data_IF_439140907331
#
_entry.id   IF_439140907331
#
_cell.length_a   1.000
_cell.length_b   1.000
_cell.length_c   1.000
_cell.angle_alpha   90.00
_cell.angle_beta   90.00
_cell.angle_gamma   90.00
#
_symmetry.space_group_name_H-M   'P 1'
#
loop_
_entity.id
_entity.type
_entity.pdbx_description
1 polymer ?
#
# COMPACT_ATOMS: atom_id res chain seq x y z
N UNK A 1 38.78 -10.59 -2.13
CA UNK A 1 37.98 -10.42 -3.02
C UNK A 1 37.32 -11.79 -3.40
N UNK A 2 36.07 -12.35 -3.05
CA UNK A 2 35.29 -13.36 -3.87
C UNK A 2 34.59 -13.22 -4.90
N UNK A 3 35.00 -13.66 -6.03
CA UNK A 3 34.27 -13.22 -7.55
C UNK A 3 33.47 -14.50 -7.58
N UNK A 4 31.74 -14.09 -7.76
CA UNK A 4 31.32 -15.26 -8.04
C UNK A 4 31.30 -15.62 -9.75
N UNK A 5 31.48 -16.87 -10.14
CA UNK A 5 31.87 -17.15 -11.45
C UNK A 5 30.98 -17.28 -12.49
N UNK A 6 29.85 -16.35 -12.08
CA UNK A 6 28.70 -16.37 -12.94
C UNK A 6 28.71 -15.37 -13.92
N UNK A 7 29.96 -14.89 -14.11
CA UNK A 7 30.17 -13.70 -15.34
C UNK A 7 29.12 -12.45 -14.86
N UNK A 8 28.11 -12.22 -14.44
CA UNK A 8 27.67 -10.89 -13.75
C UNK A 8 28.23 -10.37 -12.23
N UNK A 9 27.87 -9.47 -11.98
CA UNK A 9 28.25 -7.86 -11.05
C UNK A 9 26.75 -7.65 -11.18
N UNK A 10 26.29 -7.85 -9.62
CA UNK A 10 25.45 -7.22 -8.80
C UNK A 10 25.54 -6.15 -8.23
N UNK A 11 25.03 -5.09 -8.27
CA UNK A 11 25.32 -3.65 -7.62
C UNK A 11 23.86 -3.03 -6.83
N UNK A 12 24.02 -2.59 -5.23
CA UNK A 12 23.00 -2.83 -4.87
C UNK A 12 23.16 -0.99 -4.12
N UNK A 13 22.15 -0.17 -4.49
CA UNK A 13 22.22 0.87 -4.11
C UNK A 13 20.75 1.48 -3.73
N UNK A 14 20.70 2.35 -2.18
CA UNK A 14 19.79 2.87 -1.45
C UNK A 14 19.88 4.49 -1.61
N UNK A 15 18.94 4.93 -2.35
CA UNK A 15 18.87 6.38 -2.16
C UNK A 15 17.35 6.82 -1.86
N UNK A 16 16.95 8.16 -1.15
CA UNK A 16 16.05 8.99 -1.06
C UNK A 16 15.00 9.82 -2.01
N UNK A 17 14.09 9.72 -1.97
CA UNK A 17 13.62 10.65 -2.81
C UNK A 17 13.33 12.12 -3.22
N UNK A 18 14.57 12.43 -1.88
CA UNK A 18 15.07 13.93 -2.38
C UNK A 18 16.60 13.99 -3.19
N UNK A 19 17.14 12.59 -3.53
CA UNK A 19 18.31 12.56 -4.48
C UNK A 19 19.32 12.08 -3.27
N UNK A 20 19.32 11.98 -1.93
CA UNK A 20 20.40 12.19 -1.39
C UNK A 20 20.59 10.19 -1.22
N UNK A 21 21.79 9.71 -1.29
CA UNK A 21 22.53 8.34 -1.60
C UNK A 21 22.84 7.73 -0.07
N UNK A 22 22.04 6.92 0.29
CA UNK A 22 22.20 6.54 1.72
C UNK A 22 23.36 5.47 1.80
N UNK A 23 23.44 4.45 0.60
CA UNK A 23 24.24 3.04 0.78
C UNK A 23 24.48 2.75 -0.55
N UNK A 24 25.60 2.48 -0.90
CA UNK A 24 26.23 1.82 -2.23
C UNK A 24 26.85 0.33 -1.89
N UNK A 25 26.77 -0.28 -2.63
CA UNK A 25 27.61 -1.53 -2.40
C UNK A 25 27.47 -2.18 -3.87
N UNK A 26 28.93 -2.21 -4.55
CA UNK A 26 29.32 -2.36 -6.12
C UNK A 26 29.77 -4.10 -5.59
N UNK A 27 29.65 -5.21 -6.52
CA UNK A 27 30.01 -6.37 -6.71
C UNK A 27 29.32 -7.20 -5.57
N UNK A 28 28.02 -7.36 -5.44
CA UNK A 28 27.09 -8.22 -3.86
C UNK A 28 27.95 -9.46 -3.82
N UNK A 29 28.56 -9.90 -3.20
CA UNK A 29 28.92 -11.40 -3.54
C UNK A 29 28.18 -11.95 -2.15
N UNK A 30 27.59 -13.21 -1.99
CA UNK A 30 26.92 -13.57 -0.54
C UNK A 30 25.69 -12.32 -0.18
N UNK A 31 25.45 -12.47 1.49
CA UNK A 31 24.70 -11.70 1.89
C UNK A 31 25.51 -10.10 2.12
N UNK A 32 24.47 -9.22 2.28
CA UNK A 32 25.09 -7.96 1.84
C UNK A 32 23.91 -7.48 3.22
N UNK A 33 23.99 -7.07 4.60
CA UNK A 33 22.96 -6.50 5.64
C UNK A 33 23.90 -5.15 5.42
N UNK A 34 22.68 -4.17 5.80
CA UNK A 34 23.20 -2.70 6.13
C UNK A 34 21.97 -2.05 6.74
N UNK A 35 22.16 -1.54 7.99
CA UNK A 35 21.35 -0.37 8.38
C UNK A 35 21.71 0.91 8.20
N UNK A 36 20.56 1.76 8.06
CA UNK A 36 20.65 3.16 7.77
C UNK A 36 19.77 4.22 8.77
N UNK A 37 20.10 5.34 9.20
CA UNK A 37 19.28 5.96 9.46
C UNK A 37 18.36 7.47 8.58
N UNK A 38 17.39 7.19 7.84
CA UNK A 38 16.59 8.75 7.24
C UNK A 38 16.55 9.80 8.14
N UNK A 39 17.52 11.16 7.39
CA UNK A 39 16.96 12.09 7.60
C UNK A 39 15.87 12.80 8.06
N UNK A 40 14.99 12.32 6.66
CA UNK A 40 13.55 12.79 6.83
C UNK A 40 12.82 11.83 6.43
N UNK A 41 11.69 11.96 6.72
CA UNK A 41 10.62 11.15 6.60
C UNK A 41 9.73 11.08 4.66
N UNK A 42 11.20 10.53 4.16
CA UNK A 42 10.66 10.38 2.86
C UNK A 42 10.42 8.91 2.31
N UNK A 43 10.46 8.64 0.82
CA UNK A 43 10.08 7.41 0.33
C UNK A 43 11.78 7.00 0.46
N UNK A 44 11.78 6.04 0.18
CA UNK A 44 13.03 5.11 0.07
C UNK A 44 13.56 3.79 -1.62
N UNK A 45 14.30 4.13 -2.32
CA UNK A 45 14.16 3.10 -3.33
C UNK A 45 15.60 2.38 -3.44
N UNK A 46 15.24 1.14 -3.20
CA UNK A 46 16.44 -0.02 -3.59
C UNK A 46 16.44 -0.45 -4.84
N UNK A 47 17.15 0.06 -5.04
CA UNK A 47 18.11 -0.31 -7.08
C UNK A 47 18.75 -1.61 -6.68
N UNK A 48 18.61 -2.55 -7.65
CA UNK A 48 19.73 -3.42 -7.99
C UNK A 48 20.00 -3.36 -9.16
N UNK A 49 21.17 -3.45 -9.69
CA UNK A 49 21.60 -3.24 -10.94
C UNK A 49 22.61 -4.54 -11.10
N UNK A 50 22.35 -5.70 -12.37
CA UNK A 50 23.12 -6.45 -12.79
C UNK A 50 23.38 -6.16 -14.15
N UNK A 51 25.17 -5.93 -13.96
CA UNK A 51 26.01 -5.75 -15.26
C UNK A 51 26.67 -7.26 -15.16
N UNK A 52 26.47 -7.33 -16.59
CA UNK A 52 27.72 -8.27 -17.19
C UNK A 52 29.14 -8.02 -17.47
N UNK A 53 29.73 -8.82 -16.93
CA UNK A 53 31.13 -8.82 -16.46
C UNK A 53 32.00 -8.49 -17.53
N UNK A 54 32.99 -7.37 -18.12
CA UNK A 54 33.52 -7.30 -19.19
C UNK A 54 34.31 -8.55 -19.85
N UNK A 55 34.24 -8.95 -20.39
CA UNK A 55 34.81 -10.28 -21.51
C UNK A 55 33.88 -11.41 -21.24
N UNK A 56 32.99 -11.58 -20.58
CA UNK A 56 32.26 -12.95 -20.44
C UNK A 56 30.38 -12.75 -21.47
N UNK A 57 31.21 -13.89 -22.74
CA UNK A 57 30.28 -13.85 -23.79
C UNK A 57 29.20 -14.57 -23.05
N UNK A 58 27.57 -14.36 -23.23
CA UNK A 58 26.48 -14.81 -22.73
C UNK A 58 26.26 -15.01 -24.23
N UNK A 59 26.86 -16.44 -24.59
CA UNK A 59 26.09 -17.31 -25.70
C UNK A 59 24.74 -17.58 -25.54
N UNK A 60 24.26 -16.21 -26.02
CA UNK A 60 22.64 -16.16 -26.14
C UNK A 60 21.72 -16.57 -24.57
N UNK A 61 22.35 -16.99 -23.63
CA UNK A 61 21.89 -17.32 -22.56
C UNK A 61 21.18 -15.90 -21.70
N UNK A 62 19.99 -16.23 -21.68
CA UNK A 62 19.37 -14.83 -20.96
C UNK A 62 19.89 -15.22 -19.22
N UNK A 63 20.98 -14.41 -19.08
CA UNK A 63 21.73 -14.29 -17.77
C UNK A 63 20.57 -13.70 -16.49
N UNK A 64 20.33 -14.48 -15.83
CA UNK A 64 19.33 -14.10 -14.27
C UNK A 64 19.60 -14.06 -13.14
N UNK A 65 19.68 -13.31 -11.97
CA UNK A 65 20.27 -13.46 -11.01
C UNK A 65 19.05 -13.31 -9.75
N UNK A 66 18.79 -14.15 -9.19
CA UNK A 66 17.69 -14.21 -7.74
C UNK A 66 18.41 -13.58 -6.76
N UNK A 67 17.43 -12.99 -6.53
CA UNK A 67 17.72 -11.98 -4.96
C UNK A 67 16.46 -12.56 -3.82
N UNK A 68 17.00 -12.40 -2.43
CA UNK A 68 16.31 -12.16 -1.82
C UNK A 68 16.66 -11.44 -1.01
N UNK A 69 15.17 -10.43 -0.74
CA UNK A 69 15.38 -9.09 0.10
C UNK A 69 14.27 -9.17 1.42
N UNK A 70 14.88 -8.42 2.33
CA UNK A 70 14.32 -8.71 3.44
C UNK A 70 14.08 -7.13 4.03
N UNK A 71 13.57 -6.42 4.48
CA UNK A 71 14.02 -4.91 4.62
C UNK A 71 12.65 -4.73 5.74
N UNK A 72 13.63 -4.47 6.94
CA UNK A 72 12.64 -3.96 8.38
C UNK A 72 12.74 -2.49 8.09
N UNK A 73 11.76 -1.72 9.06
CA UNK A 73 11.75 -0.55 9.19
C UNK A 73 10.93 -0.16 10.83
N UNK A 74 10.94 0.82 11.08
CA UNK A 74 10.36 1.46 12.51
C UNK A 74 11.61 0.16 13.80
N UNK A 75 10.28 0.02 14.43
CA UNK A 75 10.86 -1.02 15.68
C UNK A 75 11.49 -2.03 15.51
N UNK A 76 11.11 -2.87 14.43
CA UNK A 76 11.93 -3.71 13.45
C UNK A 76 13.09 -3.91 14.04
N UNK A 77 13.56 -2.82 13.01
CA UNK A 77 14.92 -2.52 12.68
C UNK A 77 16.33 -1.62 13.55
N UNK A 78 15.51 -1.74 14.66
CA UNK A 78 16.22 -0.74 15.52
C UNK A 78 16.90 -2.24 16.61
N UNK A 79 18.40 -1.88 16.81
CA UNK A 79 19.69 -2.76 17.34
C UNK A 79 18.75 -2.43 18.84
N UNK A 80 18.38 -3.36 19.61
CA UNK A 80 17.78 -3.17 20.80
C UNK A 80 18.74 -3.45 22.01
N UNK A 81 19.75 -4.37 21.37
CA UNK A 81 20.80 -4.21 22.12
C UNK A 81 22.12 -3.10 22.52
N UNK A 82 22.16 -2.85 20.96
CA UNK A 82 23.09 -1.37 20.95
C UNK A 82 22.51 -0.54 21.95
N UNK A 83 20.57 -0.41 22.11
CA UNK A 83 20.46 0.79 23.13
C UNK A 83 20.59 0.60 24.33
N UNK A 84 20.22 -0.63 24.63
CA UNK A 84 20.50 -1.33 25.99
C UNK A 84 22.01 -0.96 26.33
N UNK A 85 22.93 -1.19 25.79
CA UNK A 85 24.38 -1.06 26.09
C UNK A 85 24.66 0.04 26.00
N UNK A 86 24.22 1.33 25.12
CA UNK A 86 24.32 2.80 24.99
C UNK A 86 23.86 3.43 26.01
N UNK A 87 22.31 3.03 27.07
CA UNK A 87 21.61 3.58 27.90
C UNK A 87 21.76 2.86 29.07
N UNK A 88 22.77 1.80 29.09
CA UNK A 88 22.71 0.93 30.61
C UNK A 88 21.45 0.64 31.18
N UNK A 89 20.51 0.38 30.03
CA UNK A 89 19.12 -0.14 30.57
C UNK A 89 19.05 -1.09 30.90
N UNK A 90 17.94 -1.33 32.25
CA UNK A 90 17.59 -2.66 32.64
C UNK A 90 17.32 -3.65 31.62
N UNK A 91 17.35 -5.29 31.43
CA UNK A 91 16.55 -5.71 30.63
C UNK A 91 15.25 -6.02 30.71
N UNK A 92 14.74 -5.83 31.94
CA UNK A 92 12.73 -5.60 31.87
C UNK A 92 12.56 -4.20 31.05
N UNK A 93 13.25 -2.99 31.24
CA UNK A 93 13.04 -1.88 31.22
C UNK A 93 12.49 -1.64 29.15
N UNK A 94 14.11 -2.04 28.71
CA UNK A 94 14.03 -2.54 27.07
C UNK A 94 13.03 -3.26 26.55
N UNK A 95 12.29 -4.15 27.24
CA UNK A 95 10.96 -5.05 26.86
C UNK A 95 10.25 -4.02 27.06
N UNK A 96 9.32 -3.35 28.17
CA UNK A 96 8.78 -2.43 28.37
C UNK A 96 8.76 -1.27 27.14
N UNK A 97 10.14 -0.61 26.72
CA UNK A 97 9.88 0.28 25.88
C UNK A 97 9.62 -0.39 24.62
N UNK A 98 9.98 -1.50 24.00
CA UNK A 98 9.51 -2.11 22.77
C UNK A 98 8.65 -2.43 22.49
N UNK A 99 7.81 -2.99 23.83
CA UNK A 99 6.27 -2.80 23.76
C UNK A 99 5.54 -1.65 23.65
N UNK A 100 5.87 -0.60 24.04
CA UNK A 100 5.38 0.56 24.28
C UNK A 100 5.42 1.42 22.58
N UNK A 101 6.62 1.18 22.32
CA UNK A 101 6.71 1.81 20.65
C UNK A 101 5.89 0.98 19.40
N UNK A 102 5.97 -0.49 19.96
CA UNK A 102 4.73 -1.28 19.22
C UNK A 102 3.24 -0.91 19.41
N UNK A 103 2.59 -0.39 20.41
CA UNK A 103 1.35 -0.20 20.44
C UNK A 103 1.40 1.18 19.96
N UNK A 104 2.24 2.07 20.28
CA UNK A 104 2.07 3.37 19.48
C UNK A 104 1.53 3.43 17.74
N UNK A 105 2.49 1.93 17.50
CA UNK A 105 2.58 2.24 16.17
C UNK A 105 1.05 1.89 15.61
N UNK A 106 0.85 0.81 16.21
CA UNK A 106 -0.97 0.26 16.25
C UNK A 106 -1.87 1.40 16.49
N UNK A 107 -1.82 2.12 17.59
CA UNK A 107 -2.75 2.94 18.18
C UNK A 107 -2.87 4.36 16.65
N UNK A 108 -1.55 4.37 16.12
CA UNK A 108 -1.32 5.50 14.65
C UNK A 108 -2.18 4.69 13.70
N UNK A 109 -2.65 3.25 13.56
CA UNK A 109 -2.87 2.53 12.21
C UNK A 109 -4.33 2.54 12.85
N UNK A 110 -4.81 2.36 14.03
CA UNK A 110 -5.93 2.20 14.36
C UNK A 110 -6.64 3.69 14.16
N UNK A 111 -5.87 4.83 14.49
CA UNK A 111 -6.84 6.36 14.25
C UNK A 111 -6.63 6.01 12.20
N UNK A 112 -6.14 5.83 11.52
CA UNK A 112 -6.19 6.25 10.55
C UNK A 112 -7.30 5.76 9.56
N UNK A 113 -7.28 4.12 10.46
CA UNK A 113 -8.77 2.91 9.58
C UNK A 113 -10.02 3.81 10.49
N UNK A 114 -10.13 4.15 11.54
CA UNK A 114 -11.38 5.13 12.15
C UNK A 114 -11.60 6.62 10.66
N UNK A 115 -10.78 7.12 10.54
CA UNK A 115 -10.75 8.25 9.75
C UNK A 115 -11.22 7.86 8.08
N UNK A 116 -10.78 6.65 7.48
CA UNK A 116 -10.88 5.75 6.35
C UNK A 116 -12.43 5.73 6.76
N UNK A 117 -12.70 4.61 7.79
CA UNK A 117 -14.34 4.52 8.45
C UNK A 117 -15.34 5.63 8.35
N UNK A 118 -15.11 6.72 8.47
CA UNK A 118 -15.51 7.62 8.61
C UNK A 118 -16.20 8.91 7.92
N UNK A 119 -14.62 8.84 6.21
CA UNK A 119 -15.63 8.91 5.30
C UNK A 119 -16.48 8.05 3.96
N UNK A 120 -16.01 6.62 3.96
CA UNK A 120 -16.54 5.55 3.62
C UNK A 120 -18.16 5.20 4.41
N UNK A 121 -18.02 5.41 5.36
CA UNK A 121 -19.76 6.28 5.51
C UNK A 121 -19.98 7.15 5.51
N UNK A 122 -19.72 8.26 5.27
CA UNK A 122 -20.10 9.51 4.56
C UNK A 122 -20.47 8.79 3.26
N UNK A 123 -19.51 8.55 2.29
CA UNK A 123 -19.72 8.20 1.10
C UNK A 123 -21.13 7.34 0.84
N UNK A 124 -21.39 6.36 1.80
CA UNK A 124 -22.43 5.64 1.53
C UNK A 124 -23.65 6.34 2.09
N UNK A 125 -23.61 7.02 3.17
CA UNK A 125 -24.67 7.88 3.43
C UNK A 125 -25.34 8.76 2.18
N UNK A 126 -24.59 9.59 1.66
CA UNK A 126 -24.62 10.32 0.41
C UNK A 126 -25.35 9.40 -0.75
N UNK A 127 -24.34 8.55 -1.12
CA UNK A 127 -25.46 7.75 -2.34
C UNK A 127 -26.49 6.94 -1.64
N UNK A 128 -26.70 6.42 -0.75
CA UNK A 128 -27.95 6.08 -0.58
C UNK A 128 -29.03 6.74 -0.36
N UNK A 129 -28.92 8.17 0.11
CA UNK A 129 -29.98 9.10 0.14
C UNK A 129 -30.36 9.70 -1.26
N UNK A 130 -29.08 9.69 -2.20
CA UNK A 130 -29.40 10.01 -3.79
C UNK A 130 -29.92 8.73 -4.37
N UNK A 131 -29.83 7.65 -3.90
CA UNK A 131 -30.80 6.40 -4.87
C UNK A 131 -31.78 6.19 -4.40
N UNK A 132 -32.30 6.33 -3.08
CA UNK A 132 -32.93 6.45 -1.90
C UNK A 132 -34.26 7.64 -2.79
N UNK A 133 -33.97 8.86 -3.32
CA UNK A 133 -34.89 9.67 -3.77
C UNK A 133 -34.92 9.60 -5.63
N UNK A 134 -34.42 8.63 -5.75
CA UNK A 134 -34.63 8.62 -7.08
C UNK A 134 -35.74 7.53 -7.20
N UNK A 135 -35.23 6.52 -6.24
CA UNK A 135 -36.50 5.43 -5.73
C UNK A 135 -38.03 5.94 -5.94
N UNK A 136 -37.90 6.82 -4.97
CA UNK A 136 -39.18 7.24 -4.50
C UNK A 136 -39.73 7.96 -5.91
N UNK A 137 -38.88 9.02 -7.08
CA UNK A 137 -39.35 9.55 -8.06
C UNK A 137 -40.18 8.62 -8.93
N UNK A 138 -39.47 6.98 -9.11
CA UNK A 138 -39.69 6.48 -9.75
C UNK A 138 -41.03 5.79 -9.27
N UNK A 139 -41.47 5.18 -7.97
CA UNK A 139 -43.03 4.99 -7.61
C UNK A 139 -43.74 5.64 -7.82
N UNK A 140 -43.40 7.28 -8.00
CA UNK A 140 -44.13 8.33 -7.76
C UNK A 140 -44.30 8.58 -9.88
N UNK A 141 -43.61 8.28 -10.44
CA UNK A 141 -43.95 8.00 -11.80
C UNK A 141 -44.75 7.15 -12.31
N UNK A 142 -44.55 5.83 -12.02
CA UNK A 142 -45.19 4.48 -12.38
C UNK A 142 -46.97 4.94 -11.97
N UNK A 143 -46.78 5.41 -10.43
CA UNK A 143 -48.53 5.47 -10.43
C UNK A 143 -49.19 6.83 -11.26
N UNK A 144 -48.66 7.66 -11.07
CA UNK A 144 -49.07 8.73 -12.13
C UNK A 144 -49.43 8.13 -13.39
N UNK A 145 -48.44 7.21 -14.18
CA UNK A 145 -48.36 6.91 -15.74
C UNK A 145 -49.63 5.60 -15.48
N UNK A 146 -49.97 4.88 -14.23
CA UNK A 146 -50.79 3.96 -14.21
C UNK A 146 -52.23 4.39 -14.18
N UNK A 147 -52.39 5.40 -13.30
CA UNK A 147 -53.63 6.27 -13.47
C UNK A 147 -54.43 6.75 -14.61
N UNK A 148 -53.33 7.53 -15.37
CA UNK A 148 -53.35 8.34 -16.46
C UNK A 148 -53.62 6.66 -17.34
N UNK A 149 -52.72 5.86 -17.53
CA UNK A 149 -53.82 4.35 -18.20
C UNK A 149 -55.20 4.31 -18.01
N UNK A 150 -55.52 3.94 -16.82
CA UNK A 150 -56.49 3.34 -16.71
C UNK A 150 -57.67 4.74 -17.15
N UNK A 151 -57.54 5.79 -16.94
CA UNK A 151 -58.19 7.09 -17.53
C UNK A 151 -58.39 7.13 -18.61
N UNK A 152 -57.55 6.92 -19.39
CA UNK A 152 -57.22 6.45 -21.27
C UNK A 152 -57.89 5.82 -21.25
N UNK A 153 -58.03 4.27 -21.33
CA UNK A 153 -58.82 3.38 -21.69
C UNK A 153 -60.29 3.28 -21.10
N UNK A 154 -60.57 4.17 -19.92
CA UNK A 154 -62.11 4.47 -19.83
C UNK A 154 -62.82 5.51 -20.65
N UNK A 155 -62.01 6.49 -21.07
CA UNK A 155 -62.39 7.61 -21.77
C UNK A 155 -62.36 6.62 -23.63
N UNK A 156 -61.18 5.70 -24.04
CA UNK A 156 -61.49 5.04 -25.21
C UNK A 156 -62.58 4.37 -25.52
N UNK A 157 -63.19 3.75 -24.15
CA UNK A 157 -64.37 2.45 -24.58
C UNK A 157 -65.48 3.51 -24.27
N UNK A 158 -65.92 4.52 -23.84
CA UNK A 158 -66.75 5.41 -23.71
C UNK A 158 -66.95 6.03 -25.15
N UNK A 159 -65.56 6.83 -25.65
CA UNK A 159 -65.62 7.14 -27.29
C UNK A 159 -66.15 6.48 -28.03
N UNK A 160 -66.09 5.00 -28.02
CA UNK A 160 -66.14 3.84 -28.75
C UNK A 160 -67.40 3.10 -28.71
N UNK A 161 -68.16 3.37 -27.64
CA UNK A 161 -69.85 2.98 -27.31
C UNK A 161 -69.18 1.33 -27.35
N UNK A 162 -67.99 0.59 -26.88
CA UNK A 162 -68.17 -0.66 -26.43
C UNK A 162 -68.33 -1.24 -25.24
N UNK A 163 -69.13 -0.49 -24.59
CA UNK A 163 -69.47 -0.76 -22.96
C UNK A 163 -70.87 -0.02 -23.05
#
# INVERSE_FOLDING_TARGET
>A
MAKVADGQILSVKISGADGSEYRRKDNVVGSFKVAFTAKSSSSFDICFENKIQPGFRSNGRDLKRQIELDVEAGAAARDWNAIQAAEKLKPAEVELRKTDEMIDDIASELEYLVRREERLRDTNESTNRRVRNFGILIIVVLLSVGMYQIRYMRNYFRSKHIL
#
